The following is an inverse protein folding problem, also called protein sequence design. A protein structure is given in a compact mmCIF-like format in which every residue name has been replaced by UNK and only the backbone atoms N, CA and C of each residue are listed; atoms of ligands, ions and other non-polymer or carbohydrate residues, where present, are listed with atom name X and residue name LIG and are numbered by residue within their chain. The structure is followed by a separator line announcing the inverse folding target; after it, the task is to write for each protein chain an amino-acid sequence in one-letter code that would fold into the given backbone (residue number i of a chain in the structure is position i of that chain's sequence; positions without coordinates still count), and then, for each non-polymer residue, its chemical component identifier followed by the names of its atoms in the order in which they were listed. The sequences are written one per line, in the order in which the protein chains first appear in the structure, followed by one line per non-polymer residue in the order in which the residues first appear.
data_IF_237829607412
#
_entry.id   IF_237829607412
#
_cell.length_a   1.000
_cell.length_b   1.000
_cell.length_c   1.000
_cell.angle_alpha   90.00
_cell.angle_beta   90.00
_cell.angle_gamma   90.00
#
_symmetry.space_group_name_H-M   'P 1'
#
loop_
_entity.id
_entity.type
_entity.pdbx_description
1 polymer ?
#
# COMPACT_ATOMS: atom_id res chain seq x y z
N UNK A 1 22.54 3.78 -6.97
CA UNK A 1 21.54 2.82 -6.46
C UNK A 1 20.91 3.75 -5.67
N UNK A 2 19.32 4.57 -6.36
CA UNK A 2 18.74 5.56 -6.01
C UNK A 2 18.22 4.96 -4.63
N UNK A 3 18.64 5.35 -3.14
CA UNK A 3 17.70 5.32 -2.35
C UNK A 3 16.45 5.82 -2.07
N UNK A 4 15.40 5.28 -2.24
CA UNK A 4 14.38 5.97 -2.30
C UNK A 4 14.45 6.69 -0.81
N UNK A 5 14.08 8.09 -0.93
CA UNK A 5 14.48 8.54 0.40
C UNK A 5 13.00 9.39 0.51
N UNK A 6 12.47 9.39 -0.31
CA UNK A 6 10.99 9.79 -0.71
C UNK A 6 9.96 9.10 -0.14
N UNK A 7 8.65 9.87 0.17
CA UNK A 7 7.23 9.19 0.30
C UNK A 7 6.84 7.87 -0.31
N UNK A 8 6.94 6.46 0.47
CA UNK A 8 6.14 5.82 -0.13
C UNK A 8 5.17 5.59 0.15
N UNK A 9 4.35 5.97 -1.17
CA UNK A 9 2.79 5.66 -1.18
C UNK A 9 2.09 4.43 -2.23
N UNK A 10 1.05 3.63 -1.29
CA UNK A 10 0.31 2.66 -1.32
C UNK A 10 -1.35 2.78 -1.39
N UNK A 11 -1.52 2.32 -2.34
CA UNK A 11 -3.34 2.00 -2.69
C UNK A 11 -3.43 0.84 -2.96
N UNK A 12 -4.28 -0.25 -2.02
CA UNK A 12 -4.73 -1.30 -2.58
C UNK A 12 -5.85 -1.78 -2.08
N UNK A 13 -6.56 -2.55 -3.05
CA UNK A 13 -7.94 -2.54 -2.90
C UNK A 13 -8.04 -4.64 -2.51
N UNK A 14 -8.36 -4.99 -1.48
CA UNK A 14 -7.99 -6.03 -1.15
C UNK A 14 -9.02 -6.66 0.14
N UNK A 15 -9.57 -7.69 -0.14
CA UNK A 15 -9.52 -8.36 1.41
C UNK A 15 -8.68 -8.96 2.84
N UNK A 16 -9.13 -8.48 3.48
CA UNK A 16 -8.13 -8.80 4.44
C UNK A 16 -8.57 -9.82 5.47
N UNK A 17 -8.09 -11.20 5.86
CA UNK A 17 -8.57 -11.91 6.55
C UNK A 17 -8.96 -11.13 8.04
N UNK A 18 -9.79 -12.23 8.60
CA UNK A 18 -11.15 -11.24 9.55
C UNK A 18 -11.78 -9.76 8.88
N UNK A 19 -11.70 -9.55 8.41
CA UNK A 19 -12.19 -8.34 7.78
C UNK A 19 -13.19 -8.68 6.38
N UNK A 20 -14.84 -9.20 6.44
CA UNK A 20 -15.69 -9.72 5.73
C UNK A 20 -16.23 -8.94 4.61
N UNK A 21 -15.33 -8.16 4.69
CA UNK A 21 -15.89 -6.17 4.28
C UNK A 21 -14.72 -5.68 2.71
N UNK A 22 -14.84 -5.72 2.07
CA UNK A 22 -14.77 -5.00 0.55
C UNK A 22 -13.77 -3.58 1.16
N UNK A 23 -12.40 -4.01 1.64
CA UNK A 23 -11.65 -2.57 1.90
C UNK A 23 -10.93 -2.21 0.95
N UNK A 24 -10.51 -1.01 0.84
CA UNK A 24 -9.98 -0.25 0.48
C UNK A 24 -8.97 0.94 0.87
N UNK A 25 -7.31 0.70 1.12
CA UNK A 25 -6.77 1.18 2.34
C UNK A 25 -5.85 2.02 1.35
N UNK A 26 -5.56 3.15 1.68
CA UNK A 26 -4.05 4.25 0.95
C UNK A 26 -3.51 4.74 2.19
N UNK A 27 -1.91 4.36 1.98
CA UNK A 27 -0.94 5.01 2.64
C UNK A 27 -0.71 6.51 1.98
N UNK A 28 -0.67 6.89 2.63
CA UNK A 28 -0.53 8.43 2.01
C UNK A 28 1.16 8.58 2.82
N UNK A 29 2.18 8.07 2.64
CA UNK A 29 3.84 8.15 2.52
C UNK A 29 4.00 7.62 3.56
N UNK A 30 4.81 6.87 3.32
CA UNK A 30 6.03 5.80 4.75
C UNK A 30 6.85 6.88 4.61
N UNK A 31 7.43 8.03 5.75
CA UNK A 31 8.67 8.58 5.81
C UNK A 31 9.54 8.23 6.17
N UNK A 32 10.67 8.84 6.32
CA UNK A 32 12.45 8.31 6.45
C UNK A 32 12.44 7.91 8.08
N UNK A 33 11.55 8.53 8.72
CA UNK A 33 11.67 7.85 10.32
C UNK A 33 11.17 6.47 10.59
N UNK A 34 10.23 6.63 9.49
CA UNK A 34 9.10 5.34 9.74
C UNK A 34 7.67 5.55 10.15
N UNK A 35 7.49 6.94 10.36
CA UNK A 35 6.19 7.30 10.87
C UNK A 35 5.21 8.00 8.61
N UNK A 36 3.82 7.39 9.27
CA UNK A 36 2.95 7.05 8.00
C UNK A 36 1.76 7.58 8.33
N UNK A 37 0.81 8.07 7.37
CA UNK A 37 -0.67 8.38 7.49
C UNK A 37 -1.05 7.44 6.54
N UNK A 38 -2.53 7.42 6.53
CA UNK A 38 -2.98 6.67 5.34
C UNK A 38 -4.97 6.57 5.83
N UNK A 39 -5.54 6.34 4.82
CA UNK A 39 -6.88 6.33 4.79
C UNK A 39 -7.77 4.86 4.43
N UNK A 40 -8.59 4.51 4.91
CA UNK A 40 -8.97 3.19 4.58
C UNK A 40 -10.43 3.64 4.58
N UNK A 41 -11.00 2.89 3.66
CA UNK A 41 -12.33 2.96 3.25
C UNK A 41 -12.78 1.75 2.80
N UNK A 42 -13.76 1.70 3.99
CA UNK A 42 -14.66 0.14 4.38
C UNK A 42 -15.89 0.20 3.23
N UNK A 43 -16.75 -0.89 2.63
CA UNK A 43 -17.89 -0.72 2.06
C UNK A 43 -18.24 -1.68 3.01
N UNK A 44 -20.19 -1.44 3.63
CA UNK A 44 -20.79 -2.36 4.34
C UNK A 44 -21.88 -2.07 3.99
N UNK A 45 -22.67 -3.24 3.49
CA UNK A 45 -24.15 -3.26 2.77
C UNK A 45 -24.40 -2.04 2.30
N UNK A 46 -23.11 -1.37 1.76
CA UNK A 46 -24.06 -0.25 0.29
C UNK A 46 -23.48 1.01 1.23
N UNK A 47 -23.12 1.38 1.92
CA UNK A 47 -22.24 2.41 2.93
C UNK A 47 -21.01 2.26 3.11
N UNK A 48 -20.56 3.35 2.71
CA UNK A 48 -19.10 3.64 2.72
C UNK A 48 -18.86 4.24 3.60
N UNK A 49 -17.88 3.53 4.83
CA UNK A 49 -16.72 4.21 5.87
C UNK A 49 -15.50 4.80 5.58
N UNK A 50 -15.25 6.04 5.38
CA UNK A 50 -13.57 6.75 5.70
C UNK A 50 -12.77 6.27 7.04
N UNK A 51 -11.94 5.90 7.31
CA UNK A 51 -11.09 6.02 8.95
C UNK A 51 -9.61 6.49 7.90
N UNK A 52 -9.00 7.74 8.65
CA UNK A 52 -8.29 7.90 8.99
C UNK A 52 -7.17 7.36 9.88
N UNK A 53 -6.15 6.95 9.25
CA UNK A 53 -4.84 6.12 10.26
C UNK A 53 -3.46 6.64 10.15
N UNK A 54 -3.47 7.29 11.61
CA UNK A 54 -1.57 7.43 11.70
C UNK A 54 -1.12 6.54 12.51
N UNK A 55 0.44 6.15 12.12
CA UNK A 55 1.31 5.38 12.83
C UNK A 55 2.55 5.37 12.34
N UNK A 56 3.57 4.34 13.58
CA UNK A 56 5.09 4.32 13.16
C UNK A 56 5.30 2.87 12.88
N UNK A 57 6.01 2.99 12.02
CA UNK A 57 6.98 1.32 11.66
C UNK A 57 7.91 1.31 12.80
N UNK A 58 7.88 -0.17 13.26
CA UNK A 58 8.91 -0.61 13.11
C UNK A 58 10.22 -0.37 13.02
N UNK A 59 11.45 -0.13 13.33
CA UNK A 59 12.63 -0.57 12.68
C UNK A 59 13.04 -1.42 11.62
N UNK A 60 12.55 -2.40 11.90
CA UNK A 60 12.64 -3.98 11.20
C UNK A 60 11.72 -3.69 9.86
N UNK A 61 10.42 -3.31 10.37
CA UNK A 61 9.33 -3.71 8.99
C UNK A 61 9.80 -2.01 7.92
N UNK A 62 9.90 -0.90 8.75
CA UNK A 62 10.63 0.10 7.50
C UNK A 62 11.85 -0.38 6.74
N UNK A 63 12.45 -0.82 7.14
CA UNK A 63 13.93 -1.39 6.37
C UNK A 63 13.46 -2.54 5.37
N UNK A 64 12.17 -3.26 5.50
CA UNK A 64 12.10 -4.60 4.52
C UNK A 64 11.05 -3.81 3.73
N UNK A 65 10.41 -3.35 4.23
CA UNK A 65 9.32 -1.80 3.20
C UNK A 65 10.25 -1.31 2.24
N UNK A 66 11.13 -1.18 2.06
CA UNK A 66 12.23 -0.39 1.70
C UNK A 66 12.69 -1.18 1.03
N UNK A 67 13.22 -2.73 1.11
CA UNK A 67 13.82 -3.15 0.59
C UNK A 67 13.47 -3.86 -1.09
N UNK A 68 11.51 -4.37 -0.57
CA UNK A 68 10.74 -4.80 -1.46
C UNK A 68 10.34 -3.77 -2.02
N UNK A 69 10.21 -2.15 -1.99
CA UNK A 69 10.15 -1.29 -2.80
C UNK A 69 10.73 -0.78 -3.75
N UNK A 70 11.91 -1.41 -3.57
CA UNK A 70 13.26 -1.37 -4.42
C UNK A 70 13.10 -2.89 -5.46
N UNK A 71 12.56 -3.64 -4.60
CA UNK A 71 13.04 -5.00 -5.71
C UNK A 71 11.79 -4.48 -6.52
N UNK A 72 10.70 -4.58 -6.24
CA UNK A 72 9.53 -3.84 -7.55
C UNK A 72 9.74 -2.57 -8.40
N UNK A 73 10.90 -1.74 -7.78
CA UNK A 73 11.22 -0.99 -8.97
C UNK A 73 12.41 -1.16 -9.81
N UNK A 74 12.83 -2.46 -9.26
CA UNK A 74 13.89 -2.88 -10.08
C UNK A 74 13.38 -3.94 -11.50
N UNK A 75 12.43 -4.38 -10.77
CA UNK A 75 11.35 -5.22 -11.88
C UNK A 75 10.50 -4.62 -12.50
N UNK A 76 9.69 -3.54 -12.63
CA UNK A 76 8.77 -3.27 -13.28
C UNK A 76 9.04 -1.76 -14.00
N UNK A 77 10.71 -2.14 -14.19
CA UNK A 77 11.58 -0.23 -14.78
C UNK A 77 10.00 0.44 -16.19
N UNK A 78 9.06 1.43 -15.52
CA UNK A 78 8.51 2.36 -16.28
C UNK A 78 7.55 1.49 -17.16
N UNK A 79 6.50 2.02 -16.13
CA UNK A 79 4.76 1.77 -16.41
C UNK A 79 4.41 2.90 -17.33
N UNK A 80 4.65 2.68 -18.66
CA UNK A 80 3.49 4.04 -18.96
C UNK A 80 2.08 3.62 -19.10
N UNK A 81 1.15 3.73 -18.13
CA UNK A 81 0.25 3.67 -17.69
C UNK A 81 -1.10 4.33 -17.62
N UNK A 82 -1.97 4.57 -18.72
CA UNK A 82 -3.24 5.59 -18.73
C UNK A 82 -4.24 4.69 -18.56
N UNK A 83 -4.15 3.83 -16.86
CA UNK A 83 -5.27 2.92 -16.89
C UNK A 83 -6.29 3.32 -15.53
N UNK A 84 -6.97 3.40 -15.57
CA UNK A 84 -8.44 3.77 -14.75
C UNK A 84 -9.05 2.32 -14.04
N UNK A 85 -7.94 1.26 -14.15
CA UNK A 85 -8.65 -0.30 -14.17
C UNK A 85 -7.50 -0.63 -12.70
N UNK A 86 -6.68 -0.20 -11.79
CA UNK A 86 -5.90 -0.39 -10.81
C UNK A 86 -6.64 -0.99 -9.39
N UNK A 87 -6.85 -2.25 -9.15
CA UNK A 87 -6.75 -2.32 -7.65
C UNK A 87 -5.88 -1.81 -6.56
N UNK A 88 -4.53 -1.93 -7.13
CA UNK A 88 -3.89 -1.37 -6.36
C UNK A 88 -2.27 -0.42 -7.21
N UNK A 89 -1.63 0.21 -6.55
CA UNK A 89 -0.79 0.82 -7.21
C UNK A 89 0.56 1.06 -5.79
N UNK A 90 1.72 0.99 -6.37
CA UNK A 90 2.85 1.12 -5.60
C UNK A 90 3.65 2.30 -5.99
N UNK A 91 3.87 3.49 -5.46
CA UNK A 91 4.70 4.89 -6.09
C UNK A 91 5.46 5.53 -5.04
N UNK A 92 6.39 6.23 -5.55
CA UNK A 92 6.75 7.15 -4.76
C UNK A 92 7.09 8.60 -4.84
N UNK A 93 7.26 9.70 -4.48
CA UNK A 93 7.17 10.75 -4.34
C UNK A 93 6.37 11.73 -3.57
N UNK A 94 6.33 12.73 -4.04
CA UNK A 94 4.73 13.42 -3.86
C UNK A 94 3.65 12.46 -3.35
N UNK A 95 2.88 13.20 -2.28
CA UNK A 95 1.69 12.74 -2.16
C UNK A 95 0.69 13.14 -3.15
N UNK A 96 0.70 14.63 -3.62
CA UNK A 96 -0.25 15.47 -4.89
C UNK A 96 0.26 14.53 -6.41
N UNK A 97 1.46 14.07 -6.55
CA UNK A 97 1.87 13.45 -7.88
C UNK A 97 2.94 12.50 -7.65
N UNK A 98 2.18 11.29 -7.21
CA UNK A 98 3.42 9.94 -7.46
C UNK A 98 4.08 9.77 -8.51
N UNK A 99 5.34 9.21 -8.19
CA UNK A 99 5.69 8.69 -9.48
C UNK A 99 5.13 7.05 -9.29
N UNK A 100 3.93 6.60 -10.40
CA UNK A 100 3.87 4.72 -9.72
C UNK A 100 4.80 4.11 -10.34
N UNK A 101 5.38 3.27 -9.70
CA UNK A 101 6.26 1.80 -10.10
C UNK A 101 5.87 0.68 -10.43
N UNK A 102 4.52 0.82 -9.70
CA UNK A 102 3.82 -0.88 -10.05
C UNK A 102 2.51 -0.76 -9.78
N UNK A 103 1.50 -1.03 -11.03
CA UNK A 103 0.00 -1.15 -10.50
C UNK A 103 -0.01 -2.84 -10.53
N UNK A 104 -1.07 -2.40 -9.58
CA UNK A 104 -1.67 -3.87 -9.29
C UNK A 104 -3.44 -3.59 -10.13
N UNK A 105 -3.09 -5.45 -10.32
CA UNK A 105 -4.64 -5.76 -10.98
C UNK A 105 -4.67 -7.81 -10.93
N UNK A 106 -5.35 -8.05 -9.69
CA UNK A 106 -5.75 -9.82 -9.71
C UNK A 106 -5.55 -10.37 -11.05
N UNK A 107 -6.32 -9.42 -12.32
CA UNK A 107 -6.10 -10.56 -13.31
C UNK A 107 -4.99 -10.52 -14.02
N UNK A 108 -4.37 -9.52 -13.98
CA UNK A 108 -2.87 -9.09 -14.86
C UNK A 108 -1.76 -9.76 -14.00
N UNK A 109 -1.68 -10.01 -13.01
CA UNK A 109 -0.13 -9.52 -12.24
C UNK A 109 -0.48 -11.31 -11.21
N UNK A 110 -1.70 -12.67 -11.22
CA UNK A 110 -1.71 -13.52 -10.85
C UNK A 110 -0.37 -14.43 -10.94
N UNK A 111 0.31 -14.80 -10.26
CA UNK A 111 1.39 -15.79 -10.19
C UNK A 111 2.71 -15.00 -10.24
N UNK A 112 2.49 -13.81 -10.47
CA UNK A 112 4.30 -12.52 -10.65
C UNK A 112 5.03 -12.77 -9.41
N UNK A 113 5.88 -12.32 -9.80
CA UNK A 113 6.85 -12.07 -8.54
C UNK A 113 6.53 -10.96 -8.11
N UNK A 114 6.50 -10.06 -8.84
CA UNK A 114 6.10 -8.34 -8.64
C UNK A 114 4.75 -8.01 -7.71
N UNK A 115 3.45 -9.33 -7.45
CA UNK A 115 2.39 -9.78 -7.01
C UNK A 115 2.69 -10.12 -5.59
N UNK A 116 3.81 -11.50 -5.65
CA UNK A 116 4.67 -11.38 -4.60
C UNK A 116 4.86 -10.92 -3.57
N UNK A 117 5.88 -9.64 -4.52
CA UNK A 117 6.53 -8.79 -3.33
C UNK A 117 5.39 -7.81 -2.98
N UNK A 118 4.34 -7.22 -3.76
CA UNK A 118 3.43 -6.27 -3.08
C UNK A 118 2.14 -7.02 -2.22
N UNK A 119 2.41 -8.06 -2.17
CA UNK A 119 1.54 -8.98 -1.14
C UNK A 119 2.22 -8.90 -0.02
N UNK A 120 3.75 -9.00 0.18
CA UNK A 120 3.99 -8.69 1.50
C UNK A 120 4.51 -7.57 1.91
N UNK A 121 4.28 -6.40 1.37
CA UNK A 121 4.53 -5.30 2.05
C UNK A 121 2.89 -4.70 2.35
N UNK A 122 1.70 -5.75 1.79
CA UNK A 122 0.20 -5.23 2.62
C UNK A 122 0.52 -6.25 3.79
N UNK A 123 0.99 -7.58 3.98
CA UNK A 123 1.08 -8.05 5.02
C UNK A 123 1.77 -7.31 6.31
N UNK A 124 2.89 -6.96 6.38
CA UNK A 124 3.58 -5.73 6.78
C UNK A 124 2.68 -4.92 7.48
N UNK A 125 2.16 -4.22 6.26
CA UNK A 125 0.68 -2.85 7.13
C UNK A 125 -0.23 -3.33 7.35
N UNK A 126 -0.57 -4.37 7.52
CA UNK A 126 -1.97 -5.19 8.17
C UNK A 126 -2.09 -4.93 9.29
N UNK A 127 -1.39 -5.26 9.84
CA UNK A 127 -1.38 -4.93 11.62
C UNK A 127 -1.30 -3.87 12.17
N UNK A 128 -0.82 -2.78 11.54
CA UNK A 128 -0.80 -1.88 12.52
C UNK A 128 -2.23 -0.62 11.73
N UNK A 129 -2.79 -1.36 10.57
CA UNK A 129 -4.24 -1.03 10.56
C UNK A 129 -5.57 -1.36 11.28
N UNK A 130 -5.10 -2.61 11.82
CA UNK A 130 -6.11 -3.08 12.82
C UNK A 130 -5.92 -2.66 14.09
N UNK A 131 -5.19 -2.55 14.61
CA UNK A 131 -5.13 -1.47 16.16
C UNK A 131 -6.37 -0.21 16.14
N UNK A 132 -6.30 0.49 15.24
CA UNK A 132 -7.18 1.89 14.99
C UNK A 132 -8.52 1.25 14.72
N UNK A 133 -8.95 0.14 14.02
CA UNK A 133 -10.20 -0.60 13.92
C UNK A 133 -10.79 -1.03 15.72
N UNK A 134 -10.22 -1.61 16.04
CA UNK A 134 -10.74 -1.62 17.82
C UNK A 134 -10.76 -0.89 18.52
N UNK A 135 -10.11 0.21 18.70
CA UNK A 135 -10.25 1.38 19.43
C UNK A 135 -11.39 2.55 18.60
N UNK A 136 -11.91 1.90 17.52
CA UNK A 136 -13.49 2.55 17.09
C UNK A 136 -14.66 1.45 17.11
N UNK A 137 -14.70 0.42 17.67
CA UNK A 137 -15.51 -0.65 17.83
C UNK A 137 -16.14 -0.18 19.48
#
# INVERSE_FOLDING_TARGET
MKIIDENIILRWSGTIPDFNKNISWYIRGICSDGSFYGEVKIREHGNNRIILVDGRLSTQDSVSIRELVNQIAKINKELDTDIDLSEGFLGYGSISDPQIIFEYSSQLHSGTESETLILRIVDLLAPYMLEFVEKNK
#
